data_IF_104274127124
#
_entry.id   IF_104274127124
#
_cell.length_a   1.000
_cell.length_b   1.000
_cell.length_c   1.000
_cell.angle_alpha   90.00
_cell.angle_beta   90.00
_cell.angle_gamma   90.00
#
_symmetry.space_group_name_H-M   'P 1'
#
loop_
_entity.id
_entity.type
_entity.pdbx_description
1 polymer ?
#
# COMPACT_ATOMS: atom_id res chain seq x y z
N UNK A 1 -38.33 2.15 18.01
CA UNK A 1 -39.23 3.24 17.26
C UNK A 1 -38.10 3.40 16.05
N UNK A 2 -37.46 3.16 15.42
CA UNK A 2 -36.34 3.04 14.11
C UNK A 2 -36.52 2.30 13.39
N UNK A 3 -37.34 0.30 13.76
CA UNK A 3 -37.45 -0.07 12.82
C UNK A 3 -39.15 -0.43 11.84
N UNK A 4 -39.46 0.12 11.97
CA UNK A 4 -40.38 0.33 11.20
C UNK A 4 -40.76 0.96 9.56
N UNK A 5 -39.66 1.90 9.11
CA UNK A 5 -39.31 2.76 8.29
C UNK A 5 -38.31 1.71 7.14
N UNK A 6 -38.47 1.02 7.00
CA UNK A 6 -37.48 0.37 5.82
C UNK A 6 -36.72 1.23 4.51
N UNK A 7 -37.44 2.35 4.21
CA UNK A 7 -37.51 3.20 3.10
C UNK A 7 -36.95 4.25 3.37
N UNK A 8 -37.00 4.71 4.90
CA UNK A 8 -35.89 5.70 5.85
C UNK A 8 -34.43 5.29 6.00
N UNK A 9 -34.26 3.99 6.45
CA UNK A 9 -32.97 3.31 6.32
C UNK A 9 -32.45 3.08 5.02
N UNK A 10 -33.11 3.18 3.73
CA UNK A 10 -32.81 2.87 3.06
C UNK A 10 -32.28 4.25 1.92
N UNK A 11 -32.82 5.10 2.42
CA UNK A 11 -32.53 6.51 2.06
C UNK A 11 -31.27 7.06 2.63
N UNK A 12 -31.29 6.83 4.25
CA UNK A 12 -29.94 7.05 4.70
C UNK A 12 -28.97 6.46 4.13
N UNK A 13 -28.86 5.31 3.76
CA UNK A 13 -27.64 4.38 3.85
C UNK A 13 -27.24 4.81 1.66
N UNK A 14 -28.42 5.42 1.22
CA UNK A 14 -27.85 5.63 -0.30
C UNK A 14 -27.42 7.45 -0.57
N UNK A 15 -27.85 8.22 0.66
CA UNK A 15 -27.58 9.35 1.19
C UNK A 15 -25.93 9.37 1.46
N UNK A 16 -25.82 8.41 2.20
CA UNK A 16 -24.21 8.41 2.83
C UNK A 16 -23.51 7.54 1.80
N UNK A 17 -23.92 6.93 1.31
CA UNK A 17 -22.78 6.17 -0.11
C UNK A 17 -22.79 7.52 -0.90
N UNK A 18 -23.86 7.98 -1.40
CA UNK A 18 -23.76 9.35 -2.60
C UNK A 18 -22.93 10.02 -1.90
N UNK A 19 -22.64 10.41 -0.48
CA UNK A 19 -22.31 11.55 0.48
C UNK A 19 -20.33 10.98 0.19
N UNK A 20 -20.40 9.59 0.81
CA UNK A 20 -18.88 9.05 0.67
C UNK A 20 -18.51 9.30 -0.91
N UNK A 21 -18.88 8.95 -1.74
CA UNK A 21 -18.60 9.41 -3.51
C UNK A 21 -18.54 10.44 -3.86
N UNK A 22 -18.69 11.52 -3.17
CA UNK A 22 -18.63 12.77 -3.29
C UNK A 22 -17.44 13.46 -2.96
N UNK A 23 -17.90 12.73 -1.42
CA UNK A 23 -16.24 13.21 -0.76
C UNK A 23 -14.94 12.80 -1.44
N UNK A 24 -14.96 11.30 -1.62
CA UNK A 24 -13.62 10.50 -2.07
C UNK A 24 -13.28 11.15 -4.10
N UNK A 25 -14.44 11.31 -4.13
CA UNK A 25 -14.20 12.52 -5.82
C UNK A 25 -13.54 13.45 -5.44
N UNK A 26 -13.76 14.59 -4.85
CA UNK A 26 -13.83 15.44 -4.34
C UNK A 26 -12.03 15.46 -3.28
N UNK A 27 -11.98 14.46 -2.81
CA UNK A 27 -10.36 14.21 -1.78
C UNK A 27 -9.14 13.75 -3.30
N UNK A 28 -10.16 12.97 -3.73
CA UNK A 28 -8.62 12.62 -5.16
C UNK A 28 -8.51 13.49 -6.05
N UNK A 29 -9.69 14.45 -6.67
CA UNK A 29 -9.35 15.67 -7.14
C UNK A 29 -8.47 16.65 -6.12
N UNK A 30 -8.59 17.37 -5.59
CA UNK A 30 -8.21 18.04 -4.48
C UNK A 30 -7.13 18.02 -4.05
N UNK A 31 -6.49 16.43 -3.69
CA UNK A 31 -5.42 16.71 -2.78
C UNK A 31 -4.50 15.22 -3.81
N UNK A 32 -4.96 14.46 -4.22
CA UNK A 32 -4.46 13.69 -5.54
C UNK A 32 -3.72 14.09 -7.02
N UNK A 33 -4.57 14.99 -7.01
CA UNK A 33 -4.93 15.21 -8.67
C UNK A 33 -3.70 16.72 -8.82
N UNK A 34 -3.31 17.07 -7.80
CA UNK A 34 -2.85 18.29 -8.03
C UNK A 34 -1.08 18.22 -8.71
N UNK A 35 -0.53 16.63 -8.21
CA UNK A 35 0.66 16.11 -8.66
C UNK A 35 0.58 14.92 -9.82
N UNK A 36 -0.27 14.65 -10.14
CA UNK A 36 -0.59 13.11 -11.42
C UNK A 36 -0.44 13.44 -12.28
N UNK A 37 0.62 12.90 -13.35
CA UNK A 37 0.52 13.10 -14.87
C UNK A 37 -0.20 12.23 -15.41
N UNK A 38 -1.11 11.66 -15.03
CA UNK A 38 -2.08 10.79 -16.23
C UNK A 38 -3.57 11.27 -15.69
N UNK A 39 -3.78 12.09 -16.34
CA UNK A 39 -5.30 12.82 -16.07
C UNK A 39 -6.37 11.90 -16.85
N UNK A 40 -6.55 10.52 -16.29
CA UNK A 40 -7.97 9.37 -16.69
C UNK A 40 -8.84 9.69 -15.42
N UNK A 41 -9.98 10.42 -16.10
CA UNK A 41 -11.33 10.33 -15.43
C UNK A 41 -11.76 9.11 -14.57
N UNK A 42 -11.78 7.96 -16.01
CA UNK A 42 -11.88 6.58 -14.95
C UNK A 42 -11.24 6.38 -13.52
N UNK A 43 -10.16 6.51 -13.66
CA UNK A 43 -8.61 6.41 -12.36
C UNK A 43 -9.82 6.93 -11.61
N UNK A 44 -10.05 8.08 -11.08
CA UNK A 44 -10.96 9.15 -10.53
C UNK A 44 -12.07 8.39 -9.54
N UNK A 45 -12.93 7.98 -10.70
CA UNK A 45 -14.30 7.31 -10.45
C UNK A 45 -14.19 6.04 -9.70
N UNK A 46 -12.99 4.72 -10.14
CA UNK A 46 -12.87 4.09 -9.64
C UNK A 46 -12.41 4.22 -8.23
N UNK A 47 -11.84 5.15 -7.66
CA UNK A 47 -11.27 5.42 -6.55
C UNK A 47 -12.38 5.52 -5.86
N UNK A 48 -13.02 6.80 -6.30
CA UNK A 48 -14.20 6.78 -5.60
C UNK A 48 -15.38 6.28 -5.22
N UNK A 49 -15.40 4.96 -6.08
CA UNK A 49 -16.51 3.94 -5.86
C UNK A 49 -15.59 3.01 -4.86
N UNK A 50 -14.62 2.47 -5.25
CA UNK A 50 -13.79 1.62 -3.84
C UNK A 50 -13.74 1.76 -2.87
N UNK A 51 -13.96 3.37 -2.51
CA UNK A 51 -13.54 4.02 -0.91
C UNK A 51 -14.96 4.43 -1.04
N UNK A 52 -15.69 4.38 -1.29
CA UNK A 52 -17.66 4.56 -1.11
C UNK A 52 -18.11 3.09 -1.08
N UNK A 53 -17.83 2.54 -1.54
CA UNK A 53 -18.19 0.72 -1.10
C UNK A 53 -17.74 0.22 0.09
N UNK A 54 -16.35 0.54 0.05
CA UNK A 54 -15.68 -0.33 1.28
C UNK A 54 -16.69 0.58 2.74
N UNK A 55 -16.75 2.38 2.79
CA UNK A 55 -17.24 2.71 3.38
C UNK A 55 -18.72 2.38 3.73
N UNK A 56 -19.28 1.91 3.04
CA UNK A 56 -20.74 1.57 2.94
C UNK A 56 -20.96 -0.29 4.29
N UNK A 57 -20.06 -0.60 3.16
CA UNK A 57 -19.41 -2.00 4.17
C UNK A 57 -19.62 -1.65 5.28
N UNK A 58 -18.95 -0.72 5.96
CA UNK A 58 -18.51 -0.86 7.21
C UNK A 58 -19.62 0.02 8.35
N UNK A 59 -20.01 1.10 7.54
CA UNK A 59 -21.80 1.28 7.76
C UNK A 59 -22.39 0.69 8.39
N UNK A 60 -22.63 -0.53 7.12
CA UNK A 60 -23.64 -1.64 7.43
C UNK A 60 -23.31 -2.73 8.38
N UNK A 61 -21.84 -2.60 8.46
CA UNK A 61 -21.37 -3.41 9.57
C UNK A 61 -21.88 -2.46 11.01
N UNK A 62 -21.48 -1.26 10.97
CA UNK A 62 -22.01 -0.44 12.69
C UNK A 62 -22.95 -0.61 12.52
N UNK A 63 -24.20 -0.48 11.95
CA UNK A 63 -25.69 -0.30 11.80
C UNK A 63 -26.03 -1.56 12.29
N UNK A 64 -25.64 -2.68 11.87
CA UNK A 64 -25.81 -4.14 12.18
C UNK A 64 -25.21 -4.65 14.13
N UNK A 65 -24.13 -4.06 14.29
CA UNK A 65 -24.03 -3.74 16.19
C UNK A 65 -24.65 -2.96 16.67
N UNK A 66 -25.04 -1.86 16.01
CA UNK A 66 -26.05 -1.27 16.64
C UNK A 66 -27.71 -1.37 16.87
N UNK A 67 -27.91 -2.84 16.00
CA UNK A 67 -29.24 -3.07 16.09
C UNK A 67 -30.23 -1.99 15.29
N UNK A 68 -29.99 -1.26 14.12
CA UNK A 68 -30.28 0.12 13.67
C UNK A 68 -31.37 -0.35 13.02
N UNK A 69 -31.27 -1.24 11.91
CA UNK A 69 -31.81 -1.62 10.43
C UNK A 69 -32.40 -2.83 10.08
N UNK A 70 -33.28 -2.50 9.64
CA UNK A 70 -33.97 -3.77 9.17
C UNK A 70 -33.69 -4.87 8.64
N UNK A 71 -34.03 -5.92 8.91
CA UNK A 71 -33.42 -6.98 8.03
C UNK A 71 -33.71 -7.42 6.65
N UNK A 72 -34.57 -6.79 5.96
CA UNK A 72 -34.50 -7.04 4.69
C UNK A 72 -33.91 -5.73 3.77
N UNK A 73 -33.69 -4.41 4.21
CA UNK A 73 -32.79 -3.33 3.66
C UNK A 73 -31.01 -4.12 3.46
N UNK A 74 -30.81 -4.32 4.96
CA UNK A 74 -29.74 -5.11 5.30
C UNK A 74 -29.16 -6.24 4.30
N UNK A 75 -30.23 -7.13 4.00
CA UNK A 75 -29.39 -7.92 3.36
C UNK A 75 -29.21 -7.62 2.07
N UNK A 76 -30.07 -6.68 1.70
CA UNK A 76 -29.65 -6.36 0.41
C UNK A 76 -29.04 -5.27 -0.01
N UNK A 77 -28.66 -4.45 0.91
CA UNK A 77 -27.35 -3.63 1.36
C UNK A 77 -26.24 -4.24 1.04
N UNK A 78 -25.99 -5.35 1.61
CA UNK A 78 -24.65 -6.27 1.98
C UNK A 78 -24.70 -6.76 0.42
N UNK A 79 -25.76 -7.63 -0.11
CA UNK A 79 -25.20 -8.34 -0.92
C UNK A 79 -24.74 -7.26 -2.23
N UNK A 80 -25.41 -6.37 -2.90
CA UNK A 80 -24.99 -5.10 -3.66
C UNK A 80 -23.58 -4.99 -3.11
N UNK A 81 -23.13 -4.58 -1.70
CA UNK A 81 -21.81 -3.57 -1.80
C UNK A 81 -21.28 -4.81 -1.37
N UNK A 82 -21.32 -6.05 -1.31
CA UNK A 82 -20.33 -7.12 -1.57
C UNK A 82 -19.99 -7.08 -3.25
N UNK A 83 -21.56 -7.65 -3.62
CA UNK A 83 -20.75 -7.96 -5.37
C UNK A 83 -20.33 -6.61 -6.27
N UNK A 84 -20.39 -5.78 -5.63
CA UNK A 84 -19.71 -4.52 -5.86
C UNK A 84 -18.40 -4.12 -5.96
N UNK A 85 -18.12 -5.08 -4.67
CA UNK A 85 -16.49 -5.09 -3.90
C UNK A 85 -15.77 -5.86 -5.28
N UNK A 86 -16.42 -7.31 -4.81
CA UNK A 86 -15.80 -8.06 -5.80
C UNK A 86 -15.52 -7.96 -7.33
N UNK A 87 -16.88 -7.16 -7.80
CA UNK A 87 -16.39 -6.86 -9.48
C UNK A 87 -15.53 -5.51 -9.57
N UNK A 88 -15.46 -4.59 -8.61
CA UNK A 88 -14.27 -4.14 -8.29
C UNK A 88 -12.60 -4.63 -7.64
N UNK A 89 -12.46 -5.39 -7.15
CA UNK A 89 -11.10 -5.80 -6.79
C UNK A 89 -10.84 -6.71 -8.20
N UNK A 90 -11.69 -7.53 -8.02
CA UNK A 90 -11.26 -8.49 -9.18
C UNK A 90 -11.11 -8.49 -10.67
N UNK A 91 -11.94 -7.52 -11.05
CA UNK A 91 -12.36 -7.46 -12.77
C UNK A 91 -11.44 -5.97 -12.71
N UNK A 92 -12.29 -5.07 -12.00
CA UNK A 92 -11.66 -3.32 -12.43
C UNK A 92 -9.95 -3.22 -12.45
N UNK A 93 -10.02 -3.48 -10.70
CA UNK A 93 -8.75 -2.82 -10.84
C UNK A 93 -6.99 -3.70 -11.17
N UNK A 94 -7.45 -4.83 -11.43
CA UNK A 94 -6.44 -5.71 -12.11
C UNK A 94 -6.28 -5.48 -13.79
N UNK A 95 -7.45 -5.64 -14.37
CA UNK A 95 -7.92 -4.50 -15.83
C UNK A 95 -7.09 -3.76 -15.45
N UNK A 96 -6.85 -2.85 -15.14
CA UNK A 96 -6.62 -0.97 -15.23
C UNK A 96 -5.37 -1.55 -14.84
N UNK A 97 -4.82 -1.97 -13.67
CA UNK A 97 -3.19 -1.98 -13.18
C UNK A 97 -2.45 -2.55 -14.53
N UNK A 98 -2.53 -3.57 -15.25
CA UNK A 98 -2.15 -4.84 -16.35
C UNK A 98 -2.30 -3.43 -17.75
N UNK A 99 -3.33 -2.55 -17.71
CA UNK A 99 -3.29 -1.79 -18.69
C UNK A 99 -2.77 -1.00 -18.95
N UNK A 100 -2.36 -0.38 -17.79
CA UNK A 100 -1.90 0.94 -17.18
C UNK A 100 0.23 0.34 -16.91
N UNK A 101 0.30 -0.75 -16.76
CA UNK A 101 1.32 -1.25 -16.51
C UNK A 101 2.28 -1.72 -18.09
N UNK A 102 1.20 -2.54 -19.02
CA UNK A 102 1.62 -2.60 -20.59
C UNK A 102 1.78 -1.38 -20.91
N UNK A 103 1.07 -0.31 -21.55
CA UNK A 103 1.28 0.80 -21.63
C UNK A 103 2.11 1.46 -21.45
N UNK A 104 2.80 1.12 -20.27
CA UNK A 104 4.14 2.20 -19.81
C UNK A 104 5.43 1.69 -20.45
N UNK A 105 5.12 0.17 -20.24
CA UNK A 105 6.36 -0.21 -20.61
C UNK A 105 6.36 -0.65 -22.23
N UNK A 106 5.29 -0.97 -22.85
CA UNK A 106 5.49 -1.19 -24.01
C UNK A 106 5.21 0.69 -24.93
N UNK A 107 5.80 1.29 -25.34
CA UNK A 107 5.52 2.47 -25.86
C UNK A 107 5.24 2.47 -27.33
N UNK A 108 4.39 0.45 -27.71
CA UNK A 108 4.63 0.30 -28.74
C UNK A 108 2.83 0.47 -29.37
N UNK A 109 2.52 -0.15 -30.59
CA UNK A 109 1.27 -0.12 -31.54
C UNK A 109 0.39 -1.06 -30.57
N UNK A 110 -0.82 -0.05 -30.26
CA UNK A 110 -2.40 -0.73 -30.24
C UNK A 110 -2.06 -2.20 -29.61
N UNK A 111 -2.23 -2.88 -30.50
CA UNK A 111 -2.73 -4.34 -30.70
C UNK A 111 -1.80 -5.33 -29.93
N UNK A 112 -0.29 -5.11 -29.88
CA UNK A 112 0.74 -5.49 -29.14
C UNK A 112 0.22 -5.09 -27.67
N UNK A 113 0.22 -3.65 -27.17
CA UNK A 113 -0.41 -3.71 -25.78
C UNK A 113 -1.72 -3.99 -25.23
N UNK A 114 -2.80 -4.60 -26.20
CA UNK A 114 -3.59 -5.00 -26.19
C UNK A 114 -3.48 -6.76 -25.88
N UNK A 115 -2.57 -7.19 -26.82
CA UNK A 115 -2.24 -8.66 -26.60
C UNK A 115 -1.54 -8.98 -25.20
N UNK A 116 -0.95 -8.25 -24.97
CA UNK A 116 0.17 -8.43 -23.72
C UNK A 116 -0.85 -8.27 -22.58
N UNK A 117 -2.02 -7.19 -22.50
CA UNK A 117 -2.47 -7.13 -21.39
C UNK A 117 -3.70 -8.48 -21.39
N UNK A 118 -4.54 -9.29 -22.56
CA UNK A 118 -5.01 -9.94 -22.57
C UNK A 118 -4.02 -11.10 -22.21
N UNK A 119 -2.98 -10.91 -22.09
CA UNK A 119 -2.00 -12.27 -21.57
C UNK A 119 -1.77 -12.63 -20.31
N UNK A 120 -1.58 -11.22 -19.79
CA UNK A 120 -1.13 -10.81 -18.43
C UNK A 120 -2.06 -10.29 -17.58
N UNK A 121 -3.19 -10.75 -17.54
CA UNK A 121 -4.94 -10.41 -16.71
C UNK A 121 -4.45 -12.06 -16.17
N UNK A 122 -4.63 -13.30 -17.65
CA UNK A 122 -4.96 -14.46 -16.54
C UNK A 122 -3.92 -15.04 -15.66
N UNK A 123 -2.20 -14.35 -15.64
CA UNK A 123 -1.11 -14.49 -14.62
C UNK A 123 -1.70 -13.85 -13.13
N UNK A 124 -2.22 -12.53 -13.33
CA UNK A 124 -2.57 -11.78 -12.56
C UNK A 124 -3.79 -12.96 -11.58
N UNK A 125 -4.73 -13.41 -12.60
CA UNK A 125 -5.78 -14.06 -11.52
C UNK A 125 -4.86 -15.67 -11.02
N UNK A 126 -3.93 -15.79 -11.64
CA UNK A 126 -3.51 -17.28 -11.08
C UNK A 126 -2.39 -16.70 -9.94
N UNK A 127 -1.78 -15.53 -9.79
CA UNK A 127 -1.13 -15.10 -8.49
C UNK A 127 -2.52 -15.32 -7.21
N UNK A 128 -3.69 -14.95 -7.47
CA UNK A 128 -4.54 -14.56 -6.70
C UNK A 128 -5.06 -16.05 -6.16
N UNK A 129 -4.84 -17.04 -7.19
CA UNK A 129 -5.56 -18.25 -7.08
C UNK A 129 -4.36 -19.01 -6.07
N UNK A 130 -3.11 -18.39 -6.10
CA UNK A 130 -1.45 -19.15 -5.65
C UNK A 130 -1.94 -18.67 -4.01
N UNK A 131 -2.32 -17.42 -4.34
CA UNK A 131 -2.48 -16.87 -2.50
C UNK A 131 -3.55 -17.68 -1.77
N UNK A 132 -4.60 -17.89 -2.62
CA UNK A 132 -5.50 -18.51 -1.79
C UNK A 132 -5.18 -20.11 -1.87
N UNK A 133 -4.33 -20.69 -2.45
CA UNK A 133 -3.70 -22.31 -2.16
C UNK A 133 -2.66 -22.26 -0.72
N UNK A 134 -2.14 -20.45 -0.56
CA UNK A 134 -1.01 -20.99 0.39
C UNK A 134 -1.69 -20.75 2.09
N UNK A 135 -3.07 -20.63 1.89
CA UNK A 135 -3.90 -20.71 3.24
C UNK A 135 -4.58 -21.65 3.25
N UNK A 136 -4.56 -23.06 2.43
CA UNK A 136 -5.36 -24.10 2.47
C UNK A 136 -7.04 -24.09 1.87
N UNK A 137 -6.87 -23.08 1.48
CA UNK A 137 -8.04 -22.65 0.90
C UNK A 137 -8.87 -24.40 0.08
N UNK A 138 -8.98 -25.52 0.35
CA UNK A 138 -8.70 -26.31 -0.75
C UNK A 138 -10.58 -26.72 -1.15
N UNK A 139 -11.63 -26.18 -1.50
CA UNK A 139 -12.39 -25.76 -2.34
C UNK A 139 -12.00 -25.35 -3.38
N UNK A 140 -12.14 -25.42 -4.56
CA UNK A 140 -12.38 -25.08 -6.15
C UNK A 140 -13.79 -24.38 -6.32
N UNK A 141 -14.28 -24.02 -4.87
CA UNK A 141 -15.58 -23.29 -5.68
C UNK A 141 -15.70 -21.87 -5.92
N UNK A 142 -16.70 -21.84 -6.99
CA UNK A 142 -16.45 -20.45 -7.35
C UNK A 142 -17.48 -19.53 -6.80
N UNK A 143 -17.59 -19.47 -4.88
CA UNK A 143 -18.48 -19.05 -4.29
C UNK A 143 -18.14 -17.68 -4.28
N UNK A 144 -19.23 -16.87 -4.22
CA UNK A 144 -18.68 -15.02 -3.89
C UNK A 144 -17.87 -15.29 -2.20
N UNK A 145 -18.16 -15.71 -1.54
CA UNK A 145 -17.41 -15.54 -0.15
C UNK A 145 -15.96 -16.52 -0.28
N UNK A 146 -15.53 -17.15 -1.12
CA UNK A 146 -14.16 -17.59 -1.27
C UNK A 146 -13.62 -16.65 -2.19
N UNK A 147 -14.19 -15.87 -3.27
CA UNK A 147 -13.68 -15.32 -4.20
C UNK A 147 -12.91 -14.24 -3.33
N UNK A 148 -14.05 -13.92 -2.41
CA UNK A 148 -13.51 -12.36 -1.56
C UNK A 148 -12.28 -12.68 -0.51
N UNK A 149 -12.33 -13.87 0.02
CA UNK A 149 -11.12 -14.38 1.22
C UNK A 149 -9.94 -14.30 -0.05
N UNK A 150 -10.09 -14.96 -1.00
CA UNK A 150 -8.62 -14.68 -1.87
C UNK A 150 -8.09 -13.42 -1.86
N UNK A 151 -9.00 -12.68 -2.61
CA UNK A 151 -8.62 -11.33 -2.97
C UNK A 151 -8.37 -10.88 -1.90
N UNK A 152 -8.89 -11.01 -0.67
CA UNK A 152 -8.59 -10.26 1.08
C UNK A 152 -7.35 -10.97 1.18
N UNK A 153 -6.81 -11.96 1.15
CA UNK A 153 -5.64 -12.92 1.13
C UNK A 153 -4.57 -12.22 0.59
N UNK A 154 -4.26 -12.08 -0.70
CA UNK A 154 -3.72 -11.60 -1.70
C UNK A 154 -3.16 -10.01 -1.53
N UNK A 155 -4.22 -8.75 -1.30
CA UNK A 155 -4.09 -7.78 -0.90
C UNK A 155 -3.41 -7.63 0.54
N UNK A 156 -3.86 -8.45 1.90
CA UNK A 156 -3.05 -8.62 3.09
C UNK A 156 -1.28 -9.26 2.89
N UNK A 157 -0.66 -9.76 1.81
CA UNK A 157 0.16 -10.15 1.28
C UNK A 157 0.57 -9.06 0.70
N UNK A 158 0.11 -8.64 -0.59
CA UNK A 158 0.62 -7.50 -1.02
C UNK A 158 0.97 -6.33 -0.16
N UNK A 159 0.39 -6.03 0.71
CA UNK A 159 0.50 -4.85 1.98
C UNK A 159 1.62 -5.01 2.85
N UNK A 160 2.01 -6.45 3.41
CA UNK A 160 2.53 -6.73 3.90
C UNK A 160 3.78 -6.93 3.42
N UNK A 161 4.60 -6.86 1.74
CA UNK A 161 5.46 -7.36 1.30
C UNK A 161 5.61 -5.61 0.96
N UNK A 162 4.90 -4.85 0.41
CA UNK A 162 5.12 -3.46 0.48
C UNK A 162 5.77 -2.78 1.99
N UNK A 163 5.27 -2.49 2.65
CA UNK A 163 5.50 -2.38 4.28
C UNK A 163 6.50 -2.83 4.82
N UNK A 164 7.01 -4.40 3.88
CA UNK A 164 8.28 -5.23 4.38
C UNK A 164 9.24 -4.28 3.81
N UNK A 165 9.02 -4.35 2.53
CA UNK A 165 10.59 -2.63 1.47
C UNK A 165 10.10 -1.83 2.27
N UNK A 166 9.12 -1.01 2.16
CA UNK A 166 9.24 0.25 2.93
C UNK A 166 10.26 0.30 4.40
N UNK A 167 10.07 -0.52 4.94
CA UNK A 167 10.67 -0.39 6.40
C UNK A 167 12.13 -0.86 6.29
N UNK A 168 12.77 -1.48 5.14
CA UNK A 168 13.96 -1.33 4.98
C UNK A 168 14.44 -0.53 4.13
N UNK A 169 13.71 -0.10 2.99
CA UNK A 169 14.17 1.03 2.32
C UNK A 169 14.31 2.38 3.04
N UNK A 170 13.38 2.69 4.18
CA UNK A 170 13.49 3.75 5.23
C UNK A 170 14.77 3.68 5.66
N UNK A 171 15.49 3.04 6.36
CA UNK A 171 16.90 3.02 7.23
C UNK A 171 17.95 3.18 5.79
N UNK A 172 17.67 2.66 4.96
CA UNK A 172 18.94 2.69 4.16
C UNK A 172 18.96 4.10 3.40
N UNK A 173 18.17 5.03 3.23
CA UNK A 173 17.34 6.49 2.59
C UNK A 173 17.98 7.28 3.76
N UNK A 174 17.36 6.98 5.51
CA UNK A 174 17.89 7.98 5.92
C UNK A 174 19.30 7.37 7.17
N UNK A 175 20.05 6.84 6.95
CA UNK A 175 21.18 6.09 7.12
C UNK A 175 21.64 7.80 6.76
N UNK A 176 22.15 8.08 5.62
CA UNK A 176 22.79 9.32 5.79
C UNK A 176 22.23 10.63 6.49
N UNK A 177 20.99 10.47 7.01
CA UNK A 177 20.31 11.75 7.97
C UNK A 177 20.70 11.25 9.60
N UNK A 178 20.42 9.65 9.98
CA UNK A 178 21.17 9.40 11.07
C UNK A 178 22.82 9.28 11.59
N UNK A 179 23.73 9.59 10.18
CA UNK A 179 25.10 9.40 10.13
C UNK A 179 25.25 10.73 10.48
N UNK A 180 25.91 11.05 12.11
CA UNK A 180 26.00 12.56 12.01
C UNK A 180 27.45 13.15 11.26
N UNK A 181 27.37 14.17 10.31
CA UNK A 181 28.44 14.69 9.40
C UNK A 181 29.76 14.73 10.25
N UNK A 182 30.67 14.13 9.46
CA UNK A 182 31.91 14.24 10.57
C UNK A 182 32.42 16.01 10.24
N UNK A 183 32.60 16.82 11.05
CA UNK A 183 32.99 18.15 10.72
C UNK A 183 34.53 18.39 10.45
N UNK A 184 34.94 18.60 9.35
CA UNK A 184 36.28 18.73 9.30
C UNK A 184 37.37 19.09 10.16
N UNK A 185 36.49 20.13 11.39
CA UNK A 185 37.41 20.68 12.17
C UNK A 185 37.77 19.14 13.28
N UNK A 186 36.79 18.50 13.27
CA UNK A 186 36.98 17.15 14.35
C UNK A 186 38.08 16.06 13.96
N UNK A 187 37.89 16.17 12.59
CA UNK A 187 39.19 15.06 11.85
C UNK A 187 40.49 16.24 12.12
N UNK A 188 40.02 17.43 12.23
CA UNK A 188 41.72 17.97 12.84
C UNK A 188 42.27 18.02 14.03
N UNK A 189 41.27 17.55 14.47
CA UNK A 189 41.58 17.87 15.76
C UNK A 189 42.02 16.56 16.66
N UNK A 190 41.23 15.06 15.80
CA UNK A 190 41.74 13.63 15.52
C UNK A 190 43.16 13.49 14.96
N UNK A 191 43.56 14.46 14.08
CA UNK A 191 45.08 14.03 12.87
C UNK A 191 45.67 14.90 14.18
N UNK A 192 45.69 16.13 14.67
CA UNK A 192 46.49 16.82 15.64
C UNK A 192 46.72 15.55 16.94
N UNK A 193 45.80 15.34 17.92
CA UNK A 193 45.61 14.35 18.69
C UNK A 193 46.91 12.75 18.34
N UNK A 194 46.87 12.10 16.99
CA UNK A 194 47.33 11.06 16.71
C UNK A 194 48.85 11.35 16.78
N UNK A 195 49.31 12.46 15.79
CA UNK A 195 50.46 13.22 15.49
C UNK A 195 51.25 13.47 16.75
N UNK A 196 50.27 14.26 17.70
CA UNK A 196 51.09 14.41 19.25
C UNK A 196 51.11 13.10 20.28
N UNK A 197 50.61 11.75 19.74
CA UNK A 197 50.92 10.48 20.73
C UNK A 197 52.34 10.11 19.81
N UNK A 198 52.22 10.36 18.51
CA UNK A 198 53.34 9.71 17.64
C UNK A 198 54.76 10.25 18.45
N UNK A 199 54.44 11.48 18.53
CA UNK A 199 55.87 12.27 18.92
C UNK A 199 56.08 12.08 20.86
N UNK A 200 55.19 11.69 21.29
CA UNK A 200 55.35 11.44 22.77
C UNK A 200 55.96 9.59 22.48
N UNK A 201 55.42 8.71 21.61
CA UNK A 201 56.28 7.38 21.42
C UNK A 201 57.64 7.37 21.12
N UNK A 202 57.82 8.28 20.05
CA UNK A 202 58.98 8.83 19.67
C UNK A 202 60.36 9.26 20.77
N UNK A 203 59.40 10.08 21.63
CA UNK A 203 60.68 11.10 22.58
C UNK A 203 60.88 9.54 23.74
N UNK A 204 59.64 8.82 24.45
CA UNK A 204 60.13 7.22 25.02
C UNK A 204 60.80 6.51 24.50
N UNK A 205 61.02 6.15 22.99
CA UNK A 205 61.78 5.57 22.15
C UNK A 205 63.20 5.86 22.65
N UNK A 206 63.56 7.24 22.06
CA UNK A 206 64.36 7.68 22.79
C UNK A 206 65.17 7.45 24.09
N UNK A 207 64.25 8.10 24.41
CA UNK A 207 64.59 7.97 26.12
C UNK A 207 64.74 6.21 26.92
N UNK A 208 64.40 5.48 26.43
CA UNK A 208 64.71 3.77 26.54
C UNK A 208 66.34 3.60 26.26
N UNK A 209 65.97 3.93 24.45
CA UNK A 209 67.29 3.90 24.11
C UNK A 209 68.55 4.52 24.89
N UNK A 210 68.64 5.85 25.35
CA UNK A 210 69.47 6.31 26.08
C UNK A 210 70.29 5.69 27.35
N UNK A 211 68.73 5.02 28.13
CA UNK A 211 69.01 4.50 29.62
C UNK A 211 69.62 2.98 29.16
N UNK A 212 69.60 2.64 28.08
CA UNK A 212 70.49 1.10 27.83
C UNK A 212 71.52 1.60 26.95
N UNK A 213 72.18 2.59 26.94
CA UNK A 213 73.43 2.92 26.22
C UNK A 213 73.96 3.53 27.93
N UNK A 214 73.50 3.48 28.93
CA UNK A 214 74.27 4.41 30.25
C UNK A 214 74.21 3.29 30.91
N UNK A 215 73.71 1.89 30.93
CA UNK A 215 73.81 0.44 31.58
C UNK A 215 75.12 -0.48 31.03
#
# INVERSE_FOLDING_TARGET
>A
LWADRPLCSGIFLLASFAGLFASGHWFFARLLYRDYEVKARYIQALFALTLASSFSLFELLLATLAGALAPAVRARAWQASHWTLIALSYVALPACFVWTTTRSVLHGSRRVSLACTAAALPAFWYAVYLSGTLIRIDSLGLSADLLMARIGVFGVTTVAMLSGFGAVNFPFRSMHSCLRPVTQQQVADVEQRLLRTLSLIATKKRQVLQLAQDE
#
